data_IF_255811699497
#
_entry.id   IF_255811699497
#
_cell.length_a   1.000
_cell.length_b   1.000
_cell.length_c   1.000
_cell.angle_alpha   90.00
_cell.angle_beta   90.00
_cell.angle_gamma   90.00
#
_symmetry.space_group_name_H-M   'P 1'
#
loop_
_entity.id
_entity.type
_entity.pdbx_description
1 polymer ?
#
# COMPACT_ATOMS: atom_id res chain seq x y z
N UNK A 1 12.49 16.36 3.37
CA UNK A 1 11.81 16.09 5.00
C UNK A 1 10.66 17.20 5.18
N UNK A 2 10.78 17.74 4.58
CA UNK A 2 9.59 18.48 5.42
C UNK A 2 8.20 18.69 4.24
N UNK A 3 8.22 18.62 3.55
CA UNK A 3 6.78 17.76 2.36
C UNK A 3 6.05 16.58 3.50
N UNK A 4 6.68 16.07 4.30
CA UNK A 4 6.73 14.61 4.21
C UNK A 4 5.98 14.17 6.15
N UNK A 5 6.86 15.36 6.85
CA UNK A 5 6.79 15.63 7.93
C UNK A 5 5.63 16.84 8.10
N UNK A 6 4.97 17.77 7.08
CA UNK A 6 3.96 18.55 6.84
C UNK A 6 2.72 17.49 6.84
N UNK A 7 2.70 16.92 5.65
CA UNK A 7 1.72 15.86 5.53
C UNK A 7 1.13 15.24 7.29
N UNK A 8 2.29 14.48 7.27
CA UNK A 8 1.70 13.66 8.69
C UNK A 8 1.25 14.51 9.90
N UNK A 9 1.83 16.21 9.77
CA UNK A 9 0.96 16.60 10.74
C UNK A 9 -0.38 17.47 10.43
N UNK A 10 -0.85 17.72 9.43
CA UNK A 10 -1.52 18.04 8.59
C UNK A 10 -2.57 16.59 8.55
N UNK A 11 -2.55 15.26 8.93
CA UNK A 11 -2.61 14.02 8.94
C UNK A 11 -3.23 13.92 9.98
N UNK A 12 -2.66 14.79 11.08
CA UNK A 12 -2.50 14.08 12.89
C UNK A 12 -1.54 12.95 12.83
N UNK A 13 -0.71 12.67 12.33
CA UNK A 13 0.03 11.49 12.64
C UNK A 13 1.28 11.89 13.06
N UNK A 14 1.71 10.94 14.16
CA UNK A 14 2.88 10.74 14.57
C UNK A 14 3.99 11.15 13.65
N UNK A 15 5.83 11.66 14.62
CA UNK A 15 6.47 11.60 13.88
C UNK A 15 7.87 10.36 12.92
N UNK A 16 6.85 9.28 14.19
CA UNK A 16 7.60 8.56 13.88
C UNK A 16 7.33 7.42 12.41
N UNK A 17 5.48 7.56 12.26
CA UNK A 17 5.37 7.31 11.42
C UNK A 17 5.41 6.84 9.44
N UNK A 18 6.04 7.81 9.43
CA UNK A 18 6.62 7.97 7.96
C UNK A 18 7.91 6.30 8.16
N UNK A 19 8.66 6.57 9.22
CA UNK A 19 9.79 5.72 9.46
C UNK A 19 9.15 4.08 9.21
N UNK A 20 7.78 4.12 9.77
CA UNK A 20 7.41 3.09 9.78
C UNK A 20 6.90 2.52 8.61
N UNK A 21 6.19 3.32 8.00
CA UNK A 21 5.48 3.14 6.92
C UNK A 21 6.42 2.59 5.51
N UNK A 22 7.24 3.55 5.71
CA UNK A 22 8.80 3.54 4.95
C UNK A 22 9.56 1.85 5.28
N UNK A 23 9.97 1.64 5.93
CA UNK A 23 10.26 0.28 6.88
C UNK A 23 9.36 -0.84 5.96
N UNK A 24 7.79 -0.63 6.08
CA UNK A 24 6.91 -1.81 5.79
C UNK A 24 7.14 -1.67 4.75
N UNK A 25 7.16 -0.71 3.48
CA UNK A 25 6.73 -0.35 2.36
C UNK A 25 8.70 -1.38 1.19
N UNK A 26 9.33 -1.22 2.25
CA UNK A 26 10.58 -2.05 1.38
C UNK A 26 10.49 -3.09 1.94
N UNK A 27 10.31 -3.98 2.86
CA UNK A 27 9.67 -5.48 3.41
C UNK A 27 9.03 -5.40 2.22
N UNK A 28 7.69 -4.89 2.10
CA UNK A 28 6.72 -5.13 1.09
C UNK A 28 6.91 -5.35 -0.49
N UNK A 29 7.63 -4.59 -0.95
CA UNK A 29 8.29 -5.10 -2.28
C UNK A 29 9.18 -6.21 -2.26
N UNK A 30 10.56 -5.98 -1.26
CA UNK A 30 11.07 -7.48 -1.19
C UNK A 30 10.31 -8.54 -1.08
N UNK A 31 9.52 -8.64 -0.63
CA UNK A 31 8.57 -10.26 -0.79
C UNK A 31 7.86 -10.28 -1.90
N UNK A 32 6.96 -9.03 -2.77
CA UNK A 32 6.89 -9.36 -3.96
C UNK A 32 7.40 -9.55 -5.02
N UNK A 33 9.25 -8.85 -4.82
CA UNK A 33 9.86 -9.32 -5.96
C UNK A 33 10.62 -10.85 -5.73
N UNK A 34 10.40 -11.58 -4.73
CA UNK A 34 11.12 -12.88 -4.20
C UNK A 34 10.12 -13.78 -5.30
N UNK A 35 10.73 -14.61 -5.88
CA UNK A 35 10.44 -15.75 -6.46
C UNK A 35 9.70 -17.21 -5.58
N UNK A 36 8.74 -18.08 -6.25
CA UNK A 36 7.93 -19.31 -5.62
C UNK A 36 6.91 -18.71 -4.12
N UNK A 37 7.60 -17.73 -3.57
CA UNK A 37 6.41 -17.87 -1.99
C UNK A 37 5.46 -17.14 -1.98
N UNK A 38 4.31 -17.98 -2.33
CA UNK A 38 2.79 -17.13 -2.92
C UNK A 38 2.17 -16.54 -1.34
N UNK A 39 2.95 -17.00 -0.22
CA UNK A 39 1.96 -16.80 1.21
C UNK A 39 2.65 -15.04 1.11
N UNK A 40 4.21 -15.32 1.36
CA UNK A 40 4.62 -14.18 1.28
C UNK A 40 4.46 -12.65 0.54
N UNK A 41 3.94 -13.22 -0.77
CA UNK A 41 3.31 -12.19 -1.02
C UNK A 41 1.95 -11.48 -1.27
N UNK A 42 0.82 -13.06 -0.68
CA UNK A 42 -0.25 -12.50 0.08
C UNK A 42 -0.26 -11.60 1.22
N UNK A 43 1.10 -12.06 2.27
CA UNK A 43 1.10 -11.03 3.69
C UNK A 43 1.32 -9.66 2.63
N UNK A 44 2.08 -9.32 1.76
CA UNK A 44 2.69 -8.22 1.28
C UNK A 44 1.72 -7.13 0.35
N UNK A 45 0.69 -8.02 0.28
CA UNK A 45 -0.42 -7.24 -0.96
C UNK A 45 -1.10 -6.79 -0.09
N UNK A 46 -1.85 -7.89 1.51
CA UNK A 46 -2.46 -7.37 2.32
C UNK A 46 -1.95 -5.95 3.08
N UNK A 47 -0.71 -6.10 3.15
CA UNK A 47 -0.15 -4.61 4.02
C UNK A 47 -0.45 -3.28 3.44
N UNK A 48 -0.57 -3.76 1.76
CA UNK A 48 -0.40 -2.41 1.06
C UNK A 48 -1.66 -1.82 0.83
N UNK A 49 -2.28 -3.33 0.84
CA UNK A 49 -4.03 -2.78 0.73
C UNK A 49 -4.33 -1.88 2.54
N UNK A 50 -4.31 -2.42 3.52
CA UNK A 50 -4.25 -1.86 4.35
C UNK A 50 -3.84 -0.35 4.24
N UNK A 51 -2.43 -0.38 3.76
CA UNK A 51 -2.15 1.09 3.81
C UNK A 51 -2.97 1.86 2.56
N UNK A 52 -3.26 1.11 1.64
CA UNK A 52 -4.25 2.20 0.50
C UNK A 52 -4.92 2.82 1.20
N UNK A 53 -5.90 1.62 1.87
CA UNK A 53 -6.96 2.08 2.41
C UNK A 53 -6.85 3.05 3.66
N UNK A 54 -6.03 2.87 4.03
CA UNK A 54 -5.91 3.82 5.25
C UNK A 54 -5.51 5.11 4.87
N UNK A 55 -4.63 5.32 4.22
CA UNK A 55 -4.40 6.85 3.95
C UNK A 55 -5.35 7.27 2.98
N UNK A 56 -6.17 6.76 1.52
CA UNK A 56 -7.78 7.61 1.65
C UNK A 56 -8.98 7.36 2.44
N UNK A 57 -8.44 7.21 3.22
CA UNK A 57 -9.41 7.08 5.03
C UNK A 57 -9.09 8.33 5.29
N UNK A 58 -7.64 8.57 6.05
CA UNK A 58 -7.32 9.75 6.39
C UNK A 58 -7.66 11.09 5.84
N UNK A 59 -6.85 11.14 4.31
CA UNK A 59 -7.34 12.22 3.83
C UNK A 59 -8.82 12.60 3.47
N UNK A 60 -9.55 12.07 3.64
CA UNK A 60 -11.13 12.03 3.59
C UNK A 60 -11.55 12.07 4.55
N UNK A 61 -11.44 11.77 5.98
CA UNK A 61 -11.50 12.42 7.31
C UNK A 61 -10.87 13.61 7.26
N UNK A 62 -9.62 13.88 7.28
CA UNK A 62 -9.99 15.25 7.45
C UNK A 62 -10.21 16.32 6.64
N UNK A 63 -11.17 16.12 5.40
CA UNK A 63 -11.26 16.67 4.06
C UNK A 63 -11.12 17.35 3.30
N UNK A 64 -9.72 16.39 3.34
CA UNK A 64 -8.95 16.92 1.80
C UNK A 64 -9.41 16.73 0.81
N UNK A 65 -9.23 17.53 -0.49
CA UNK A 65 -9.61 17.65 -1.95
C UNK A 65 -9.48 16.27 -2.38
N UNK A 66 -10.82 15.91 -3.43
CA UNK A 66 -10.95 14.94 -3.85
C UNK A 66 -10.03 14.09 -4.67
N UNK A 67 -9.10 14.74 -5.06
CA UNK A 67 -7.45 14.40 -5.60
C UNK A 67 -7.51 13.56 -4.65
N UNK A 68 -7.01 13.64 -3.29
CA UNK A 68 -6.01 13.90 -2.41
C UNK A 68 -6.50 12.29 -1.79
N UNK A 69 -7.75 11.82 -2.08
CA UNK A 69 -8.47 10.48 -1.92
C UNK A 69 -8.36 9.75 -2.73
N UNK A 70 -8.45 9.57 -3.99
CA UNK A 70 -8.30 9.03 -5.24
C UNK A 70 -7.06 8.38 -5.37
N UNK A 71 -6.42 9.35 -5.10
CA UNK A 71 -4.52 9.22 -5.63
C UNK A 71 -4.29 7.60 -5.09
N UNK A 72 -4.85 7.48 -3.79
CA UNK A 72 -4.43 6.11 -3.05
C UNK A 72 -5.00 5.19 -3.38
N UNK A 73 -6.58 5.70 -4.00
CA UNK A 73 -7.34 4.47 -4.49
C UNK A 73 -7.33 3.83 -5.71
N UNK A 74 -6.35 4.52 -7.18
CA UNK A 74 -5.39 4.29 -7.91
C UNK A 74 -4.92 3.47 -8.18
N UNK A 75 -3.59 3.41 -6.86
CA UNK A 75 -2.59 2.49 -6.50
C UNK A 75 -3.20 0.98 -6.37
N UNK A 76 -4.12 1.13 -5.32
CA UNK A 76 -4.83 0.33 -4.50
C UNK A 76 -5.76 -0.60 -6.14
N UNK A 77 -6.52 -0.16 -6.62
CA UNK A 77 -6.85 -0.50 -7.80
C UNK A 77 -5.61 -1.28 -8.79
N UNK A 78 -4.34 -0.51 -8.85
CA UNK A 78 -3.67 -1.38 -9.46
C UNK A 78 -2.70 -2.41 -8.69
N UNK A 79 -2.59 -2.64 -7.36
CA UNK A 79 -2.71 -3.37 -6.79
C UNK A 79 -3.37 -4.78 -7.04
N UNK A 80 -4.64 -4.69 -6.89
CA UNK A 80 -5.86 -5.73 -6.98
C UNK A 80 -5.22 -6.32 -8.81
N UNK A 81 -5.28 -5.36 -9.63
CA UNK A 81 -5.16 -5.94 -10.64
C UNK A 81 -3.69 -6.61 -10.47
N UNK A 82 -3.13 -6.56 -10.10
CA UNK A 82 -1.69 -7.22 -9.86
C UNK A 82 -1.91 -8.77 -9.43
N UNK A 83 -2.73 -8.57 -7.71
CA UNK A 83 -2.93 -9.43 -7.28
C UNK A 83 -3.50 -10.74 -7.87
N UNK A 84 -5.02 -10.09 -8.83
CA UNK A 84 -5.49 -11.30 -9.30
C UNK A 84 -4.54 -11.98 -10.61
N UNK A 85 -3.16 -11.04 -11.21
CA UNK A 85 -2.69 -11.81 -12.22
C UNK A 85 -1.97 -12.99 -11.45
N UNK A 86 -1.39 -12.41 -10.69
CA UNK A 86 -0.66 -13.29 -9.57
C UNK A 86 -1.44 -14.50 -9.48
N UNK A 87 -2.82 -14.31 -8.87
CA UNK A 87 -3.74 -15.68 -8.11
C UNK A 87 -3.69 -16.48 -9.96
N UNK A 88 -3.98 -15.51 -10.87
CA UNK A 88 -4.47 -16.90 -12.14
C UNK A 88 -2.46 -17.28 -12.32
N UNK A 89 -1.97 -17.13 -12.84
CA UNK A 89 -0.29 -17.31 -12.86
C UNK A 89 0.09 -18.34 -12.08
N UNK A 90 -0.35 -18.28 -10.61
CA UNK A 90 0.04 -19.57 -9.95
C UNK A 90 -1.07 -20.83 -9.83
N UNK A 91 -2.33 -20.56 -10.38
CA UNK A 91 -3.10 -21.39 -10.76
C UNK A 91 -2.59 -22.49 -12.33
N UNK A 92 -2.25 -21.63 -13.21
CA UNK A 92 -1.77 -22.31 -14.23
C UNK A 92 -0.90 -23.08 -14.11
N UNK A 93 0.06 -22.65 -13.29
CA UNK A 93 1.48 -23.65 -13.02
C UNK A 93 1.20 -25.08 -12.26
N UNK A 94 0.34 -25.12 -11.47
CA UNK A 94 -0.48 -26.15 -11.18
C UNK A 94 -1.23 -27.40 -12.20
N UNK A 95 -1.80 -27.09 -13.34
CA UNK A 95 -2.15 -28.02 -14.05
C UNK A 95 -1.48 -28.39 -15.36
#
# INVERSE_FOLDING_TARGET
MDFVAESMTHLGYPDYLPFLIGSGKWIGIILLSLPGYSRFKEWAYAGFTVLFVAAAASHAIVGDPFVNVMAPLLFEALLLVSYVSMVKMLRQDKR
#
